data_IF_248822044147
#
_entry.id   IF_248822044147
#
_cell.length_a   1.000
_cell.length_b   1.000
_cell.length_c   1.000
_cell.angle_alpha   90.00
_cell.angle_beta   90.00
_cell.angle_gamma   90.00
#
_symmetry.space_group_name_H-M   'P 1'
#
loop_
_entity.id
_entity.type
_entity.pdbx_description
1 polymer ?
#
# COMPACT_ATOMS: atom_id res chain seq x y z
N UNK A 1 -39.01 18.67 2.02
CA UNK A 1 -38.84 17.70 1.76
C UNK A 1 -37.29 17.08 2.30
N UNK A 2 -37.45 16.52 3.68
CA UNK A 2 -36.80 15.75 4.48
C UNK A 2 -36.12 14.12 3.87
N UNK A 3 -35.27 13.96 3.08
CA UNK A 3 -34.87 12.43 2.71
C UNK A 3 -34.21 12.04 4.46
N UNK A 4 -35.10 11.20 5.20
CA UNK A 4 -34.38 10.58 6.20
C UNK A 4 -33.61 9.14 5.41
N UNK A 5 -32.48 8.81 5.67
CA UNK A 5 -31.45 8.21 5.07
C UNK A 5 -31.98 6.78 5.93
N UNK A 6 -32.08 5.89 5.21
CA UNK A 6 -33.03 4.67 5.92
C UNK A 6 -31.62 3.49 6.15
N UNK A 7 -31.08 3.81 7.38
CA UNK A 7 -29.96 2.92 7.91
C UNK A 7 -30.23 1.29 7.55
N UNK A 8 -29.60 0.62 7.29
CA UNK A 8 -29.65 -0.52 7.11
C UNK A 8 -29.87 -1.70 8.03
N UNK A 9 -30.78 -2.38 8.07
CA UNK A 9 -31.04 -3.39 9.51
C UNK A 9 -29.51 -4.33 9.41
N UNK A 10 -29.42 -4.32 10.92
CA UNK A 10 -27.73 -5.02 11.05
C UNK A 10 -28.39 -6.71 10.77
N UNK A 11 -27.53 -7.07 9.66
CA UNK A 11 -27.52 -8.48 9.73
C UNK A 11 -26.86 -9.17 10.70
N UNK A 12 -27.04 -10.40 10.99
CA UNK A 12 -25.88 -11.38 11.98
C UNK A 12 -24.59 -11.48 11.35
N UNK A 13 -24.06 -10.31 12.55
CA UNK A 13 -22.09 -10.13 12.38
C UNK A 13 -21.39 -11.62 11.80
N UNK A 14 -21.73 -12.08 10.89
CA UNK A 14 -20.08 -13.24 10.27
C UNK A 14 -19.07 -11.87 10.55
N UNK A 15 -17.85 -12.31 10.39
CA UNK A 15 -16.48 -11.48 10.52
C UNK A 15 -16.44 -10.39 10.11
N UNK A 16 -17.12 -9.17 11.19
CA UNK A 16 -16.99 -7.81 10.81
C UNK A 16 -17.73 -7.51 10.05
N UNK A 17 -19.16 -7.77 9.64
CA UNK A 17 -20.15 -7.06 8.22
C UNK A 17 -20.56 -6.00 9.51
N UNK A 18 -21.12 -4.88 8.73
CA UNK A 18 -21.39 -3.92 9.70
C UNK A 18 -20.84 -3.34 10.39
N UNK A 19 -19.31 -3.78 10.89
CA UNK A 19 -19.00 -3.11 12.31
C UNK A 19 -17.66 -1.90 11.62
N UNK A 20 -17.78 -1.20 12.07
CA UNK A 20 -16.52 0.38 11.78
C UNK A 20 -15.36 -0.59 12.83
N UNK A 21 -14.61 -0.77 12.16
CA UNK A 21 -13.62 -0.97 13.07
C UNK A 21 -12.26 -0.29 13.23
N UNK A 22 -12.41 1.54 12.69
CA UNK A 22 -11.68 2.39 12.86
C UNK A 22 -11.75 3.90 11.51
N UNK A 23 -11.16 4.96 12.01
CA UNK A 23 -10.98 5.87 11.25
C UNK A 23 -10.03 5.87 9.96
N UNK A 24 -10.49 6.25 8.66
CA UNK A 24 -9.34 6.50 7.54
C UNK A 24 -9.72 7.20 6.85
N UNK A 25 -8.19 7.87 6.56
CA UNK A 25 -8.59 9.21 5.10
C UNK A 25 -7.59 8.18 4.21
N UNK A 26 -7.67 7.24 3.74
CA UNK A 26 -6.90 6.34 2.49
C UNK A 26 -7.89 7.02 1.48
N UNK A 27 -9.11 5.50 1.24
CA UNK A 27 -9.96 5.56 0.63
C UNK A 27 -11.43 5.69 1.43
N UNK A 28 -11.82 5.82 0.29
CA UNK A 28 -13.53 5.53 0.83
C UNK A 28 -14.03 5.12 -0.60
N UNK A 29 -15.17 3.90 -0.38
CA UNK A 29 -15.81 2.74 -1.67
C UNK A 29 -17.25 2.78 -0.92
N UNK A 30 -17.96 3.07 -2.55
CA UNK A 30 -19.38 2.51 -2.43
C UNK A 30 -19.95 4.22 -1.75
N UNK A 31 -19.42 5.80 -1.42
CA UNK A 31 -20.18 6.37 -0.53
C UNK A 31 -21.57 6.66 -1.11
N UNK A 32 -21.18 6.97 -2.71
CA UNK A 32 -22.44 7.54 -3.68
C UNK A 32 -23.00 6.27 -4.59
N UNK A 33 -22.32 4.78 -4.42
CA UNK A 33 -22.58 3.66 -4.98
C UNK A 33 -21.66 2.81 -5.36
N UNK A 34 -21.49 3.20 -6.50
CA UNK A 34 -20.18 2.40 -7.25
C UNK A 34 -18.94 2.82 -7.37
N UNK A 35 -18.76 4.21 -6.64
CA UNK A 35 -17.81 4.94 -6.17
C UNK A 35 -16.20 4.36 -5.49
N UNK A 36 -15.10 4.86 -6.20
CA UNK A 36 -13.50 4.63 -5.09
C UNK A 36 -13.08 5.86 -5.34
N UNK A 37 -12.31 6.09 -4.34
CA UNK A 37 -11.92 7.53 -4.35
C UNK A 37 -10.24 7.10 -3.15
N UNK A 38 -9.11 7.52 -3.77
CA UNK A 38 -7.74 7.43 -2.95
C UNK A 38 -7.76 8.83 -2.60
N UNK A 39 -7.34 9.28 -1.09
CA UNK A 39 -7.73 10.31 -0.84
C UNK A 39 -8.60 11.47 -1.25
N UNK A 40 -9.68 11.53 -1.54
CA UNK A 40 -10.37 12.39 -2.25
C UNK A 40 -10.16 12.28 -4.03
N UNK A 41 -9.53 11.33 -4.64
CA UNK A 41 -9.12 11.45 -6.23
C UNK A 41 -10.01 10.45 -6.65
N UNK A 42 -10.68 10.59 -7.42
CA UNK A 42 -11.37 9.40 -7.90
C UNK A 42 -10.36 8.37 -8.80
N UNK A 43 -10.78 6.74 -8.63
CA UNK A 43 -9.85 5.93 -9.33
C UNK A 43 -9.72 6.18 -10.40
N UNK A 44 -11.15 6.50 -11.24
CA UNK A 44 -11.09 6.39 -12.95
C UNK A 44 -10.07 7.62 -13.54
N UNK A 45 -10.13 8.90 -12.77
CA UNK A 45 -9.19 10.05 -13.46
C UNK A 45 -7.88 9.57 -12.82
N UNK A 46 -7.45 9.13 -11.65
CA UNK A 46 -6.38 8.59 -11.46
C UNK A 46 -5.98 7.01 -12.70
N UNK A 47 -6.56 6.77 -12.77
CA UNK A 47 -5.88 5.79 -13.61
C UNK A 47 -6.05 6.04 -14.83
N UNK A 48 -6.50 6.76 -15.42
CA UNK A 48 -6.44 7.75 -16.77
C UNK A 48 -4.98 8.22 -16.87
N UNK A 49 -4.74 9.25 -16.12
CA UNK A 49 -3.99 10.86 -15.59
C UNK A 49 -2.86 10.49 -14.58
N UNK A 50 -2.59 9.38 -14.00
CA UNK A 50 -1.06 9.17 -12.98
C UNK A 50 -0.39 8.28 -13.44
N UNK A 51 0.81 8.59 -12.95
CA UNK A 51 1.58 7.00 -12.67
C UNK A 51 1.57 6.47 -11.12
N UNK A 52 2.24 5.06 -11.56
CA UNK A 52 2.34 4.14 -10.19
C UNK A 52 2.94 5.19 -9.44
N UNK A 53 4.12 6.05 -9.55
CA UNK A 53 4.97 6.48 -8.49
C UNK A 53 4.18 7.49 -7.67
N UNK A 54 3.15 8.39 -8.75
CA UNK A 54 2.13 9.17 -8.13
C UNK A 54 1.46 8.97 -7.56
N UNK A 55 0.92 7.93 -7.64
CA UNK A 55 -0.36 7.60 -6.35
C UNK A 55 0.78 6.77 -5.17
N UNK A 56 1.86 5.87 -5.93
CA UNK A 56 2.11 5.75 -4.21
C UNK A 56 2.54 6.68 -3.52
N UNK A 57 3.45 8.00 -4.17
CA UNK A 57 3.66 8.87 -3.08
C UNK A 57 2.10 9.79 -2.43
N UNK A 58 1.21 9.66 -3.14
CA UNK A 58 -0.24 10.15 -2.91
C UNK A 58 -0.04 9.31 -1.63
N UNK A 59 -0.52 7.96 -1.60
CA UNK A 59 -0.55 7.30 -0.52
C UNK A 59 0.13 7.16 0.93
N UNK A 60 1.65 7.49 0.47
CA UNK A 60 2.55 6.91 1.59
C UNK A 60 2.92 8.67 2.03
N UNK A 61 3.37 9.79 1.11
CA UNK A 61 3.41 10.91 1.39
C UNK A 61 1.92 11.87 1.81
N UNK A 62 0.80 11.06 1.76
CA UNK A 62 -0.61 11.76 1.84
C UNK A 62 -0.96 13.10 0.72
N UNK A 63 0.01 13.26 -0.25
CA UNK A 63 -0.06 13.96 -1.45
C UNK A 63 0.10 14.26 -2.32
N UNK A 64 0.01 14.69 -3.44
CA UNK A 64 -0.12 14.03 -5.31
C UNK A 64 1.55 15.28 -5.05
N UNK A 65 2.97 14.55 -6.09
CA UNK A 65 4.09 15.35 -5.78
C UNK A 65 4.15 15.78 -6.91
N UNK A 66 4.67 17.42 -6.49
CA UNK A 66 4.94 18.03 -7.96
C UNK A 66 5.88 17.41 -9.05
N UNK A 67 6.52 17.90 -9.92
CA UNK A 67 6.86 17.19 -11.11
C UNK A 67 8.40 17.16 -10.49
N UNK A 68 9.33 18.01 -9.42
CA UNK A 68 10.70 17.64 -8.85
C UNK A 68 10.79 16.80 -8.19
N UNK A 69 9.69 16.59 -7.19
CA UNK A 69 9.38 15.51 -5.94
C UNK A 69 9.03 14.45 -6.73
N UNK A 70 8.47 14.21 -7.87
CA UNK A 70 7.99 13.07 -8.83
C UNK A 70 9.36 12.20 -9.44
N UNK A 71 10.32 13.45 -9.64
CA UNK A 71 11.40 12.90 -10.39
C UNK A 71 12.25 12.70 -8.87
N UNK A 72 12.80 12.94 -7.96
CA UNK A 72 13.24 12.11 -6.96
C UNK A 72 13.30 11.35 -6.65
N UNK A 73 11.43 11.14 -6.15
CA UNK A 73 11.07 9.73 -5.89
C UNK A 73 10.91 8.41 -6.85
N UNK A 74 10.92 8.93 -7.86
CA UNK A 74 11.12 8.31 -8.85
C UNK A 74 12.74 7.38 -8.87
N UNK A 75 12.86 8.19 -8.73
CA UNK A 75 15.01 8.09 -8.82
C UNK A 75 15.36 7.44 -7.35
N UNK A 76 14.88 7.72 -5.89
CA UNK A 76 14.68 6.74 -4.62
C UNK A 76 14.24 5.70 -5.07
N UNK A 77 13.06 5.15 -5.75
CA UNK A 77 12.65 3.96 -6.00
C UNK A 77 13.80 3.36 -6.78
N UNK A 78 14.13 3.79 -7.84
CA UNK A 78 14.98 2.84 -8.52
C UNK A 78 16.50 2.59 -7.98
N UNK A 79 16.59 3.63 -6.96
CA UNK A 79 17.83 2.92 -6.20
C UNK A 79 17.76 1.39 -5.72
N UNK A 80 16.62 1.55 -4.91
CA UNK A 80 15.70 0.72 -3.58
C UNK A 80 15.48 -0.43 -4.63
N UNK A 81 15.42 -1.05 -5.69
CA UNK A 81 15.37 -2.00 -6.63
C UNK A 81 16.05 -3.50 -6.54
N UNK A 82 17.50 -2.94 -5.67
CA UNK A 82 18.64 -4.05 -5.57
C UNK A 82 17.84 -4.88 -3.89
N UNK A 83 17.89 -6.03 -5.02
CA UNK A 83 17.34 -7.49 -3.62
C UNK A 83 18.73 -7.08 -2.60
N UNK A 84 19.09 -7.39 -1.80
CA UNK A 84 20.28 -7.71 -0.69
C UNK A 84 20.66 -9.73 -0.86
N UNK A 85 21.74 -9.35 -1.65
CA UNK A 85 22.27 -11.06 -1.85
C UNK A 85 22.01 -11.88 -0.94
N UNK A 86 21.83 -11.79 0.80
CA UNK A 86 21.09 -12.93 1.58
C UNK A 86 19.71 -13.68 1.27
N UNK A 87 18.89 -12.60 0.81
CA UNK A 87 17.45 -12.72 0.80
C UNK A 87 17.47 -13.85 -0.74
N UNK A 88 18.35 -12.88 -1.93
CA UNK A 88 18.57 -13.68 -2.93
C UNK A 88 18.96 -15.39 -2.32
N UNK A 89 20.06 -16.00 -1.82
CA UNK A 89 20.17 -16.85 -1.31
C UNK A 89 19.42 -17.95 -0.66
N UNK A 90 18.20 -16.83 0.46
CA UNK A 90 17.51 -17.42 0.99
C UNK A 90 16.07 -18.07 -0.30
N UNK A 91 15.84 -17.63 -1.45
CA UNK A 91 15.43 -17.48 -2.29
C UNK A 91 15.60 -19.04 -3.30
N UNK A 92 17.25 -18.73 -3.68
CA UNK A 92 17.72 -20.04 -4.07
C UNK A 92 17.60 -21.32 -3.25
N UNK A 93 17.30 -21.09 -2.30
CA UNK A 93 17.25 -22.66 -1.39
C UNK A 93 15.60 -22.69 -1.73
N UNK A 94 14.40 -22.50 -1.79
CA UNK A 94 13.34 -22.86 -1.93
C UNK A 94 13.19 -23.89 -3.32
N UNK A 95 12.36 -25.00 -3.26
CA UNK A 95 11.88 -25.51 -4.67
C UNK A 95 11.79 -24.86 -5.97
N UNK A 96 12.26 -25.00 -7.25
CA UNK A 96 11.40 -24.27 -8.08
C UNK A 96 10.39 -24.58 -8.56
N UNK A 97 9.46 -25.43 -7.91
CA UNK A 97 8.17 -25.85 -8.21
C UNK A 97 7.17 -25.21 -7.21
N UNK A 98 8.00 -24.45 -6.01
CA UNK A 98 7.03 -23.76 -5.00
C UNK A 98 6.30 -22.39 -5.35
N UNK A 99 5.41 -22.29 -4.91
CA UNK A 99 4.15 -21.38 -5.37
C UNK A 99 4.32 -20.40 -5.26
N UNK A 100 4.06 -19.11 -6.06
CA UNK A 100 4.83 -18.25 -6.39
C UNK A 100 4.70 -16.41 -4.73
N UNK A 101 3.54 -17.01 -4.15
CA UNK A 101 2.88 -16.53 -2.97
C UNK A 101 3.88 -17.08 -1.98
N UNK A 102 4.19 -18.08 -2.04
CA UNK A 102 5.45 -18.87 -0.36
C UNK A 102 6.62 -17.80 -1.10
N UNK A 103 7.03 -17.83 -2.28
CA UNK A 103 8.31 -17.32 -2.41
C UNK A 103 8.28 -15.91 -2.00
N UNK A 104 7.29 -15.27 -2.48
CA UNK A 104 6.95 -13.79 -2.02
C UNK A 104 6.94 -13.66 -0.27
N UNK A 105 6.15 -14.08 0.33
CA UNK A 105 5.92 -14.15 1.73
C UNK A 105 7.57 -13.98 2.38
N UNK A 106 8.34 -15.42 1.88
CA UNK A 106 9.54 -15.91 2.42
C UNK A 106 10.24 -14.70 2.17
N UNK A 107 10.35 -13.84 0.64
CA UNK A 107 11.22 -12.98 0.19
C UNK A 107 11.26 -11.93 1.62
N UNK A 108 10.01 -11.26 1.82
CA UNK A 108 9.53 -10.26 2.79
C UNK A 108 10.12 -10.66 3.91
N UNK A 109 9.56 -11.98 4.24
CA UNK A 109 9.81 -12.16 5.60
C UNK A 109 11.58 -12.01 5.98
N UNK A 110 11.98 -12.44 4.95
CA UNK A 110 13.88 -12.44 4.98
C UNK A 110 14.57 -11.32 4.33
N UNK A 111 14.40 -10.24 3.85
CA UNK A 111 14.12 -8.78 3.90
C UNK A 111 14.01 -8.27 5.49
N UNK A 112 13.05 -8.23 6.20
CA UNK A 112 12.47 -7.59 7.41
C UNK A 112 13.99 -8.33 8.39
N UNK A 113 14.72 -9.58 8.27
CA UNK A 113 15.54 -10.28 9.15
C UNK A 113 16.68 -9.56 8.81
N UNK A 114 17.19 -9.36 7.39
CA UNK A 114 18.19 -8.36 6.47
C UNK A 114 18.10 -7.05 7.20
N UNK A 115 17.06 -6.35 7.03
CA UNK A 115 17.65 -4.75 7.68
C UNK A 115 16.17 -4.78 8.33
N UNK A 116 16.00 -4.71 9.63
CA UNK A 116 15.68 -4.65 10.71
C UNK A 116 15.00 -3.59 10.85
N UNK A 117 13.79 -3.45 11.27
CA UNK A 117 13.28 -2.60 11.91
C UNK A 117 13.91 -1.33 12.93
N UNK A 118 13.90 -0.56 13.13
CA UNK A 118 14.13 0.65 14.47
C UNK A 118 12.86 0.29 15.26
N UNK A 119 13.45 0.42 16.62
CA UNK A 119 12.08 0.07 17.90
C UNK A 119 11.34 1.10 18.32
N UNK A 120 11.80 2.98 17.56
CA UNK A 120 10.83 3.62 18.00
C UNK A 120 9.93 3.96 16.78
N UNK A 121 9.91 2.86 15.79
CA UNK A 121 8.91 3.03 14.43
C UNK A 121 8.10 4.46 14.26
N UNK A 122 8.94 5.17 13.85
CA UNK A 122 8.77 6.38 13.92
C UNK A 122 8.16 6.90 12.27
N UNK A 123 7.37 7.68 11.88
CA UNK A 123 6.51 7.94 10.41
C UNK A 123 7.99 8.07 9.41
N UNK A 124 9.04 8.41 9.49
CA UNK A 124 9.92 8.74 8.47
C UNK A 124 10.08 7.62 7.90
N UNK A 125 10.93 6.55 8.97
CA UNK A 125 11.32 5.58 8.92
C UNK A 125 10.37 4.21 8.61
N UNK A 126 8.78 4.20 8.95
CA UNK A 126 7.68 3.98 8.27
C UNK A 126 7.75 3.79 6.94
N UNK A 127 7.76 5.17 6.54
CA UNK A 127 7.60 5.52 4.98
C UNK A 127 8.54 5.22 4.33
N UNK A 128 10.28 5.29 4.97
CA UNK A 128 11.37 4.76 4.41
C UNK A 128 11.09 2.89 4.11
N UNK A 129 10.55 2.36 5.34
CA UNK A 129 10.36 1.22 4.71
C UNK A 129 9.16 0.61 3.78
N UNK A 130 8.36 1.41 3.59
CA UNK A 130 7.18 1.33 2.85
C UNK A 130 7.66 1.46 1.22
N UNK A 131 8.58 3.18 1.24
CA UNK A 131 8.97 2.41 -0.44
C UNK A 131 10.56 1.69 -0.75
N UNK A 132 11.13 1.05 0.03
CA UNK A 132 11.98 0.05 0.64
C UNK A 132 11.04 -0.97 -0.37
N UNK A 133 9.75 -1.48 0.71
CA UNK A 133 8.89 -2.56 -0.16
C UNK A 133 8.26 -2.52 -1.08
N UNK A 134 8.15 -1.61 -1.70
CA UNK A 134 7.40 -1.32 -2.80
C UNK A 134 8.38 -1.23 -3.76
N UNK A 135 9.53 -0.66 -4.11
CA UNK A 135 10.43 -0.94 -4.88
C UNK A 135 11.09 -2.09 -5.35
N UNK A 136 11.30 -3.37 -4.37
CA UNK A 136 11.73 -4.60 -4.09
C UNK A 136 11.36 -5.70 -4.68
#
# INVERSE_FOLDING_TARGET
>A
MNEQQTIPRPKKSVALSGITAGNTALCTVGRTGNDLHYRGYDILDIAEHAEFEEIAHLLVHERLPNRAELTAYKTKLRALRGVPAPVCRVLETLPAATHPMDVMRTAVSALGCVLPEKEDHNVAGARDIADRLMAS
#
